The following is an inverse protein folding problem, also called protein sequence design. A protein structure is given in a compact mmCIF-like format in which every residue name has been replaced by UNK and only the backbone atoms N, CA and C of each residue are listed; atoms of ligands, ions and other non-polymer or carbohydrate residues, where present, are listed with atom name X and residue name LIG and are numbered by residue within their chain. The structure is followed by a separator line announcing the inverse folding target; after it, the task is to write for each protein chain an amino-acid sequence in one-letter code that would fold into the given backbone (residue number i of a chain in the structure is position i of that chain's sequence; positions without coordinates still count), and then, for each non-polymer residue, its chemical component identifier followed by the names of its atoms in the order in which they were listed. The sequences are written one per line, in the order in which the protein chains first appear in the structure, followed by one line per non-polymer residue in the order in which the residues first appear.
data_IF_003456182940
#
_entry.id   IF_003456182940
#
_cell.length_a   1.000
_cell.length_b   1.000
_cell.length_c   1.000
_cell.angle_alpha   90.00
_cell.angle_beta   90.00
_cell.angle_gamma   90.00
#
_symmetry.space_group_name_H-M   'P 1'
#
loop_
_entity.id
_entity.type
_entity.pdbx_description
1 polymer ?
#
# COMPACT_ATOMS: atom_id res chain seq x y z
N UNK A 1 5.15 -10.19 -7.24
CA UNK A 1 5.71 -11.11 -8.03
C UNK A 1 6.57 -12.04 -7.04
N UNK A 2 6.26 -13.58 -7.33
CA UNK A 2 6.68 -14.23 -6.68
C UNK A 2 8.29 -14.89 -7.11
N UNK A 3 9.23 -14.49 -6.23
CA UNK A 3 10.63 -14.65 -7.17
C UNK A 3 11.12 -16.00 -7.37
N UNK A 4 10.32 -17.21 -6.27
CA UNK A 4 10.56 -18.43 -6.60
C UNK A 4 10.33 -19.09 -8.21
N UNK A 5 9.95 -18.55 -8.77
CA UNK A 5 9.31 -19.25 -10.43
C UNK A 5 10.18 -19.00 -11.55
N UNK A 6 11.04 -17.49 -11.19
CA UNK A 6 11.85 -17.38 -12.01
C UNK A 6 13.26 -17.49 -11.78
N UNK A 7 13.58 -18.01 -10.11
CA UNK A 7 15.00 -18.31 -10.01
C UNK A 7 15.61 -19.75 -10.67
N UNK A 8 14.81 -20.44 -11.54
CA UNK A 8 15.26 -21.64 -12.49
C UNK A 8 15.49 -20.81 -13.84
N UNK A 9 14.90 -20.01 -14.10
CA UNK A 9 15.08 -19.56 -15.29
C UNK A 9 16.40 -18.96 -15.76
N UNK A 10 17.43 -18.79 -17.20
CA UNK A 10 18.21 -18.07 -17.90
C UNK A 10 17.63 -17.07 -18.19
N UNK A 11 18.45 -15.47 -18.19
CA UNK A 11 18.02 -14.56 -18.26
C UNK A 11 17.24 -14.42 -19.69
N UNK A 12 17.63 -15.21 -20.78
CA UNK A 12 16.97 -15.16 -21.86
C UNK A 12 16.14 -15.59 -21.87
N UNK A 13 15.77 -17.13 -21.43
CA UNK A 13 14.54 -17.75 -20.73
C UNK A 13 13.38 -16.96 -20.13
N UNK A 14 14.14 -15.50 -19.32
CA UNK A 14 13.19 -14.71 -18.47
C UNK A 14 12.48 -13.73 -19.25
N UNK A 15 13.33 -13.21 -20.25
CA UNK A 15 13.01 -12.28 -21.14
C UNK A 15 11.96 -12.64 -22.47
N UNK A 16 12.23 -14.12 -22.66
CA UNK A 16 11.12 -14.99 -23.71
C UNK A 16 9.58 -14.77 -23.08
N UNK A 17 9.94 -15.08 -21.52
CA UNK A 17 8.49 -15.88 -20.74
C UNK A 17 7.68 -14.79 -20.67
N UNK A 18 8.72 -13.29 -20.32
CA UNK A 18 8.00 -12.14 -20.33
C UNK A 18 7.45 -11.55 -21.52
N UNK A 19 8.08 -11.45 -22.59
CA UNK A 19 7.60 -11.37 -23.81
C UNK A 19 6.57 -11.90 -24.76
N UNK A 20 6.81 -13.89 -24.32
CA UNK A 20 5.26 -14.55 -25.17
C UNK A 20 3.96 -14.41 -23.87
N UNK A 21 4.14 -13.83 -22.67
CA UNK A 21 3.23 -13.14 -21.53
C UNK A 21 2.40 -12.15 -22.10
N UNK A 22 3.18 -11.07 -22.43
CA UNK A 22 2.36 -9.61 -22.86
C UNK A 22 2.10 -9.74 -24.33
N UNK A 23 1.48 -11.29 -24.96
CA UNK A 23 1.43 -11.94 -25.99
C UNK A 23 1.82 -11.49 -27.25
N UNK A 24 3.55 -11.34 -27.44
CA UNK A 24 4.51 -11.19 -28.50
C UNK A 24 4.11 -12.31 -29.00
N UNK A 25 4.22 -12.48 -30.57
CA UNK A 25 4.30 -13.87 -31.12
C UNK A 25 6.13 -14.45 -30.94
N UNK A 26 6.20 -15.34 -31.10
CA UNK A 26 7.32 -16.56 -31.30
C UNK A 26 8.51 -15.61 -31.81
N UNK A 27 8.46 -15.35 -32.86
CA UNK A 27 9.06 -14.56 -34.07
C UNK A 27 10.07 -13.47 -33.45
N UNK A 28 8.98 -12.52 -32.80
CA UNK A 28 8.69 -11.20 -32.15
C UNK A 28 10.10 -11.51 -31.03
N UNK A 29 9.25 -12.69 -30.15
CA UNK A 29 10.21 -12.99 -28.56
C UNK A 29 11.56 -13.34 -29.03
N UNK A 30 11.93 -14.44 -30.18
CA UNK A 30 12.92 -14.64 -30.40
C UNK A 30 13.66 -13.35 -31.09
N UNK A 31 13.26 -12.69 -31.52
CA UNK A 31 13.85 -11.65 -32.25
C UNK A 31 14.77 -10.44 -31.18
N UNK A 32 13.55 -10.35 -30.26
CA UNK A 32 14.08 -9.42 -29.23
C UNK A 32 14.96 -10.12 -27.80
N UNK A 33 15.08 -11.53 -28.18
CA UNK A 33 15.39 -11.92 -26.57
C UNK A 33 17.02 -12.29 -27.40
N UNK A 34 17.19 -12.13 -28.69
CA UNK A 34 18.59 -12.96 -29.13
C UNK A 34 18.82 -14.05 -29.26
N UNK A 35 17.81 -14.87 -29.50
CA UNK A 35 17.72 -16.43 -29.39
C UNK A 35 16.88 -16.93 -30.38
N UNK A 36 17.25 -18.11 -31.33
CA UNK A 36 16.37 -19.21 -32.43
C UNK A 36 15.53 -19.25 -32.12
N UNK A 37 14.68 -19.45 -32.66
CA UNK A 37 13.06 -20.18 -32.79
C UNK A 37 12.80 -21.62 -32.80
N UNK A 38 14.18 -22.35 -32.96
CA UNK A 38 13.81 -23.43 -32.62
C UNK A 38 14.49 -23.85 -31.39
N UNK A 39 15.22 -22.87 -30.81
CA UNK A 39 15.67 -23.07 -29.26
C UNK A 39 14.52 -22.67 -28.24
N UNK A 40 13.59 -21.80 -28.66
CA UNK A 40 12.53 -21.60 -27.95
C UNK A 40 11.58 -23.02 -28.32
N UNK A 41 11.14 -23.25 -28.87
CA UNK A 41 10.50 -24.52 -29.31
C UNK A 41 10.94 -25.93 -28.40
N UNK A 42 12.72 -26.35 -28.38
CA UNK A 42 13.20 -26.58 -27.17
C UNK A 42 12.13 -26.96 -26.25
N UNK A 43 12.55 -25.37 -25.79
CA UNK A 43 12.05 -24.98 -23.97
C UNK A 43 10.80 -25.04 -23.85
N UNK A 44 10.21 -25.28 -24.62
CA UNK A 44 8.58 -25.14 -24.29
C UNK A 44 8.11 -26.18 -24.28
N UNK A 45 8.72 -27.40 -24.99
CA UNK A 45 8.82 -28.95 -25.28
C UNK A 45 9.58 -29.40 -24.01
N UNK A 46 10.66 -29.85 -24.01
CA UNK A 46 11.73 -30.32 -23.09
C UNK A 46 12.17 -29.84 -21.06
N UNK A 47 11.41 -28.55 -20.82
CA UNK A 47 11.74 -27.65 -19.88
C UNK A 47 10.29 -27.41 -19.39
N UNK A 48 9.54 -27.92 -18.32
CA UNK A 48 8.26 -27.92 -17.57
C UNK A 48 8.41 -26.39 -17.01
N UNK A 49 9.72 -26.19 -15.98
CA UNK A 49 9.57 -25.07 -15.54
C UNK A 49 9.30 -23.57 -16.30
N UNK A 50 10.21 -23.81 -17.56
CA UNK A 50 9.93 -22.25 -18.96
C UNK A 50 8.60 -22.22 -19.47
N UNK A 51 7.58 -23.30 -19.23
CA UNK A 51 6.20 -23.33 -19.28
C UNK A 51 5.50 -22.83 -18.05
N UNK A 52 5.70 -23.45 -17.02
CA UNK A 52 5.12 -23.19 -15.80
C UNK A 52 5.29 -21.40 -15.70
N UNK A 53 6.40 -20.75 -15.98
CA UNK A 53 6.88 -19.02 -15.46
C UNK A 53 6.17 -18.69 -16.93
N UNK A 54 6.17 -19.11 -18.25
CA UNK A 54 4.56 -18.64 -19.07
C UNK A 54 3.62 -18.40 -18.48
N UNK A 55 2.83 -19.61 -17.91
CA UNK A 55 1.74 -19.00 -17.99
C UNK A 55 1.53 -18.31 -16.37
N UNK A 56 2.26 -18.48 -15.64
CA UNK A 56 2.46 -17.31 -14.24
C UNK A 56 2.56 -15.96 -14.66
N UNK A 57 3.53 -15.43 -15.56
CA UNK A 57 3.90 -14.56 -15.92
C UNK A 57 2.48 -13.74 -16.88
N UNK A 58 1.61 -14.70 -17.68
CA UNK A 58 0.62 -14.72 -18.00
C UNK A 58 -0.61 -14.59 -17.64
N UNK A 59 -1.08 -15.02 -16.42
CA UNK A 59 -1.95 -14.88 -15.39
C UNK A 59 -1.19 -13.38 -14.52
N UNK A 60 0.13 -13.12 -14.19
CA UNK A 60 -0.24 -11.40 -13.69
C UNK A 60 0.30 -10.93 -14.57
N UNK A 61 0.29 -10.48 -15.85
CA UNK A 61 -0.17 -10.24 -16.95
C UNK A 61 -1.55 -9.46 -16.98
N UNK A 62 -2.47 -10.45 -17.07
CA UNK A 62 -3.88 -10.88 -17.15
C UNK A 62 -4.51 -10.00 -16.28
N UNK A 63 -4.29 -10.27 -14.81
CA UNK A 63 -4.49 -9.35 -13.41
C UNK A 63 -4.43 -7.89 -13.48
N UNK A 64 -2.89 -8.07 -14.00
CA UNK A 64 -2.09 -6.67 -14.08
C UNK A 64 -3.13 -5.89 -15.23
N UNK A 65 -3.41 -6.26 -16.74
CA UNK A 65 -4.25 -5.67 -17.35
C UNK A 65 -6.11 -5.48 -16.94
N UNK A 66 -6.49 -5.83 -16.41
CA UNK A 66 -7.79 -5.87 -15.83
C UNK A 66 -7.77 -5.19 -14.84
N UNK A 67 -6.83 -4.98 -13.57
CA UNK A 67 -6.77 -3.91 -13.02
C UNK A 67 -6.63 -2.61 -13.61
N UNK A 68 -5.92 -2.46 -14.40
CA UNK A 68 -5.54 -1.06 -15.22
C UNK A 68 -7.61 -0.59 -16.43
N UNK A 69 -7.97 -2.09 -16.52
CA UNK A 69 -9.37 -1.68 -17.23
C UNK A 69 -10.25 -0.95 -15.86
N UNK A 70 -10.37 -1.79 -14.77
CA UNK A 70 -10.95 -0.82 -13.45
C UNK A 70 -10.57 0.11 -13.18
N UNK A 71 -9.31 0.61 -13.45
CA UNK A 71 -8.96 2.12 -12.69
C UNK A 71 -9.36 2.95 -14.25
N UNK A 72 -9.30 2.89 -15.30
CA UNK A 72 -10.04 3.58 -16.18
C UNK A 72 -11.60 3.53 -16.63
N UNK A 73 -11.98 2.42 -16.17
CA UNK A 73 -13.51 2.54 -15.81
C UNK A 73 -13.93 3.07 -14.19
N UNK A 74 -13.45 3.27 -13.30
CA UNK A 74 -13.42 4.26 -12.51
C UNK A 74 -13.37 6.00 -12.71
N UNK A 75 -11.87 6.24 -13.58
CA UNK A 75 -11.78 7.57 -13.95
C UNK A 75 -13.04 8.03 -14.89
N UNK A 76 -13.77 6.99 -16.03
CA UNK A 76 -14.73 7.75 -16.89
C UNK A 76 -15.57 7.88 -16.01
N UNK A 77 -16.37 6.77 -14.57
CA UNK A 77 -17.44 7.40 -14.28
C UNK A 77 -17.06 8.81 -13.29
N UNK A 78 -16.26 8.95 -13.00
CA UNK A 78 -15.63 10.12 -12.06
C UNK A 78 -15.65 11.23 -12.91
N UNK A 79 -15.64 11.09 -14.14
CA UNK A 79 -15.78 12.46 -15.24
C UNK A 79 -16.68 12.50 -15.61
N UNK A 80 -17.71 11.27 -15.69
CA UNK A 80 -19.66 11.83 -15.97
C UNK A 80 -19.94 12.33 -14.88
N UNK A 81 -19.60 11.87 -13.84
CA UNK A 81 -20.31 12.92 -12.59
C UNK A 81 -19.81 14.16 -12.23
N UNK A 82 -18.60 14.61 -13.44
CA UNK A 82 -18.33 16.23 -12.70
C UNK A 82 -18.99 16.52 -13.86
N UNK A 83 -19.13 16.11 -15.16
CA UNK A 83 -20.03 16.51 -16.41
C UNK A 83 -21.66 16.48 -15.87
N UNK A 84 -22.34 16.06 -14.79
CA UNK A 84 -23.76 16.30 -14.38
C UNK A 84 -23.67 17.08 -13.41
N UNK A 85 -23.03 17.24 -12.73
CA UNK A 85 -22.96 17.91 -11.50
C UNK A 85 -22.63 19.48 -12.09
N UNK A 86 -21.43 19.91 -13.57
CA UNK A 86 -21.81 21.46 -13.64
C UNK A 86 -22.57 21.49 -13.92
N UNK A 87 -23.04 22.47 -13.09
CA UNK A 87 -24.45 23.49 -14.02
C UNK A 87 -23.62 24.29 -15.53
N UNK A 88 -21.97 25.09 -15.60
CA UNK A 88 -21.63 25.35 -16.83
C UNK A 88 -21.62 25.11 -17.94
N UNK A 89 -22.18 23.35 -18.25
CA UNK A 89 -22.09 22.41 -19.09
C UNK A 89 -23.18 22.45 -19.49
N UNK A 90 -22.99 22.46 -20.93
CA UNK A 90 -23.79 22.79 -22.09
C UNK A 90 -25.13 21.83 -21.49
N UNK A 91 -26.43 22.35 -21.71
CA UNK A 91 -27.19 21.11 -21.34
C UNK A 91 -27.47 19.28 -21.64
N UNK A 92 -27.17 19.94 -23.06
CA UNK A 92 -27.53 18.47 -24.25
C UNK A 92 -25.88 17.44 -23.97
N UNK A 93 -24.49 18.10 -23.17
CA UNK A 93 -23.98 17.03 -23.02
C UNK A 93 -24.20 16.47 -22.00
N UNK A 94 -25.05 17.63 -20.95
CA UNK A 94 -25.60 16.64 -19.28
C UNK A 94 -26.01 15.99 -19.66
N UNK A 95 -27.23 15.87 -20.44
CA UNK A 95 -28.09 14.85 -20.72
C UNK A 95 -27.90 13.92 -21.82
N UNK A 96 -26.55 14.06 -22.45
CA UNK A 96 -25.91 12.79 -22.95
C UNK A 96 -24.92 11.83 -22.16
N UNK A 97 -24.59 12.87 -21.47
CA UNK A 97 -23.48 12.03 -20.21
C UNK A 97 -24.62 11.09 -19.02
N UNK A 98 -26.17 11.58 -19.07
CA UNK A 98 -27.10 10.94 -18.26
C UNK A 98 -27.73 9.67 -19.13
N UNK A 99 -27.64 9.93 -20.04
CA UNK A 99 -28.07 9.00 -21.48
C UNK A 99 -27.01 7.85 -20.99
N UNK A 100 -25.91 7.95 -21.32
CA UNK A 100 -24.81 7.09 -21.68
C UNK A 100 -25.06 6.23 -20.20
N UNK A 101 -24.97 6.63 -18.82
CA UNK A 101 -24.83 6.10 -17.71
C UNK A 101 -26.53 5.18 -17.89
N UNK A 102 -27.47 5.97 -17.87
CA UNK A 102 -29.31 4.91 -18.19
C UNK A 102 -29.14 4.14 -18.97
N UNK A 103 -28.50 4.23 -20.28
CA UNK A 103 -28.40 3.21 -21.52
C UNK A 103 -27.27 1.96 -21.27
N UNK A 104 -26.87 1.90 -20.35
CA UNK A 104 -25.46 1.07 -19.81
C UNK A 104 -26.29 -0.34 -20.05
N UNK A 105 -25.78 -1.21 -21.07
CA UNK A 105 -26.58 -2.59 -20.85
C UNK A 105 -26.41 -3.03 -19.57
N UNK A 106 -27.56 -2.93 -19.12
CA UNK A 106 -27.83 -3.99 -17.68
C UNK A 106 -27.70 -5.59 -17.95
N UNK A 107 -26.93 -6.04 -16.84
CA UNK A 107 -26.61 -7.58 -17.21
C UNK A 107 -28.20 -8.24 -17.17
N UNK A 108 -28.44 -9.04 -17.80
CA UNK A 108 -27.68 -10.00 -18.41
C UNK A 108 -26.99 -10.43 -20.18
N UNK A 109 -27.17 -9.35 -21.19
CA UNK A 109 -27.08 -9.67 -22.66
C UNK A 109 -25.27 -9.35 -22.83
N UNK A 110 -24.91 -10.62 -23.14
CA UNK A 110 -23.49 -11.33 -23.19
C UNK A 110 -22.08 -10.45 -24.06
N UNK A 111 -21.32 -10.35 -23.38
CA UNK A 111 -19.88 -9.75 -24.32
C UNK A 111 -18.97 -9.06 -23.54
N UNK A 112 -19.33 -8.11 -22.30
CA UNK A 112 -17.98 -7.24 -21.62
C UNK A 112 -18.69 -7.73 -20.20
N UNK A 113 -17.98 -8.47 -19.41
CA UNK A 113 -18.21 -7.85 -17.89
C UNK A 113 -17.01 -7.09 -17.70
N UNK A 114 -17.23 -6.53 -16.33
CA UNK A 114 -15.94 -5.73 -15.87
C UNK A 114 -15.70 -6.59 -15.03
N UNK A 115 -13.79 -7.14 -15.61
CA UNK A 115 -13.21 -8.70 -15.10
C UNK A 115 -13.51 -8.67 -13.33
N UNK A 116 -13.77 -9.45 -12.69
CA UNK A 116 -13.77 -9.94 -11.33
C UNK A 116 -13.21 -9.69 -10.47
N UNK A 117 -12.69 -9.08 -9.42
CA UNK A 117 -11.93 -8.89 -8.76
C UNK A 117 -10.97 -9.76 -8.24
N UNK A 118 -9.73 -10.01 -8.86
CA UNK A 118 -9.01 -11.47 -8.43
C UNK A 118 -8.86 -11.01 -6.33
N UNK A 119 -9.57 -11.54 -5.85
CA UNK A 119 -9.57 -11.57 -4.24
C UNK A 119 -7.89 -12.33 -3.95
N UNK A 120 -6.94 -11.19 -3.71
CA UNK A 120 -6.02 -12.38 -3.10
C UNK A 120 -6.30 -12.12 -1.57
N UNK A 121 -5.88 -13.02 -0.88
CA UNK A 121 -6.08 -13.31 0.75
C UNK A 121 -5.79 -11.44 1.54
N UNK A 122 -4.53 -10.92 0.81
CA UNK A 122 -4.29 -9.52 1.24
C UNK A 122 -5.56 -8.41 1.29
N UNK A 123 -6.06 -8.66 -0.08
CA UNK A 123 -7.29 -7.51 -0.08
C UNK A 123 -8.58 -7.39 0.32
N UNK A 124 -9.12 -8.78 1.18
CA UNK A 124 -9.48 -9.20 2.61
C UNK A 124 -9.54 -7.96 3.98
N UNK A 125 -8.31 -8.51 4.33
CA UNK A 125 -7.78 -7.75 4.96
C UNK A 125 -7.60 -6.07 4.70
N UNK A 126 -6.93 -6.21 3.70
CA UNK A 126 -7.04 -4.00 3.33
C UNK A 126 -8.67 -3.61 2.96
N UNK A 127 -9.81 -4.59 2.48
CA UNK A 127 -11.07 -4.23 2.62
C UNK A 127 -11.64 -4.16 4.19
N UNK A 128 -11.31 -4.82 4.74
CA UNK A 128 -11.51 -4.93 6.20
C UNK A 128 -11.19 -3.53 7.27
N UNK A 129 -10.17 -3.27 6.91
CA UNK A 129 -9.21 -2.27 7.48
C UNK A 129 -10.37 -0.79 6.88
N UNK A 130 -10.17 -0.54 5.44
CA UNK A 130 -10.85 0.40 5.00
C UNK A 130 -12.29 0.27 5.32
N UNK A 131 -13.02 -0.92 5.69
CA UNK A 131 -14.54 -0.85 6.21
C UNK A 131 -14.17 0.13 7.79
N UNK A 132 -13.68 -0.73 8.26
CA UNK A 132 -13.66 -0.05 9.98
C UNK A 132 -13.02 1.47 10.15
N UNK A 133 -11.97 1.99 8.79
CA UNK A 133 -12.03 3.42 9.12
C UNK A 133 -12.72 4.34 9.08
N UNK A 134 -13.66 3.97 7.78
CA UNK A 134 -14.79 4.24 7.22
C UNK A 134 -16.04 4.65 8.74
N UNK A 135 -15.94 3.48 9.16
CA UNK A 135 -17.14 3.31 10.62
C UNK A 135 -16.58 4.29 11.86
N UNK A 136 -15.28 4.30 11.66
CA UNK A 136 -14.37 4.97 12.64
C UNK A 136 -14.74 6.88 12.31
N UNK A 137 -14.54 6.91 11.31
CA UNK A 137 -14.81 8.08 10.61
C UNK A 137 -16.35 8.63 10.62
N UNK A 138 -17.58 7.69 10.51
CA UNK A 138 -18.83 8.09 10.65
C UNK A 138 -19.47 8.54 12.19
N UNK A 139 -18.68 7.67 12.70
CA UNK A 139 -19.29 7.27 14.12
C UNK A 139 -18.34 8.77 14.71
N UNK A 140 -17.03 9.46 14.43
CA UNK A 140 -16.42 10.88 14.83
C UNK A 140 -17.86 11.97 14.71
N UNK A 141 -17.93 11.65 13.51
CA UNK A 141 -18.65 12.67 12.52
C UNK A 141 -20.30 13.45 13.46
N UNK A 142 -21.11 11.68 13.68
CA UNK A 142 -22.08 12.00 14.60
C UNK A 142 -21.66 12.29 15.36
N UNK A 143 -20.62 11.89 16.69
CA UNK A 143 -20.01 11.96 17.79
C UNK A 143 -20.24 13.44 17.77
N UNK A 144 -19.70 14.40 16.64
CA UNK A 144 -19.44 15.79 16.35
C UNK A 144 -21.23 16.35 16.33
N UNK A 145 -21.58 15.93 15.62
CA UNK A 145 -23.23 16.36 15.58
C UNK A 145 -23.54 16.66 16.80
N UNK A 146 -23.67 15.19 17.79
CA UNK A 146 -24.12 15.28 18.54
C UNK A 146 -23.98 16.59 19.80
N UNK A 147 -22.51 16.64 19.72
CA UNK A 147 -22.06 17.59 20.67
C UNK A 147 -22.54 18.67 20.03
N UNK A 148 -22.46 19.21 18.53
CA UNK A 148 -22.86 20.33 18.34
C UNK A 148 -24.33 20.69 18.81
N UNK A 149 -25.22 20.24 18.58
CA UNK A 149 -26.46 20.18 19.29
C UNK A 149 -26.28 20.32 20.79
N UNK A 150 -25.72 19.61 21.83
CA UNK A 150 -25.75 19.36 22.61
C UNK A 150 -25.50 21.19 23.57
N UNK A 151 -24.68 21.48 22.82
CA UNK A 151 -24.00 22.88 23.04
C UNK A 151 -25.01 24.12 22.43
N UNK A 152 -25.95 23.83 21.12
CA UNK A 152 -26.46 24.51 20.29
C UNK A 152 -28.02 24.52 21.27
N UNK A 153 -28.37 23.35 22.11
CA UNK A 153 -29.33 23.14 23.16
C UNK A 153 -29.61 24.23 24.59
N UNK A 154 -28.25 24.48 24.47
CA UNK A 154 -27.34 25.44 26.07
C UNK A 154 -27.73 24.01 27.36
N UNK A 155 -27.46 22.67 27.02
CA UNK A 155 -27.70 21.48 27.24
C UNK A 155 -26.15 21.41 27.96
N UNK A 156 -24.93 21.77 27.62
CA UNK A 156 -23.73 21.79 28.14
C UNK A 156 -22.98 23.23 28.01
N UNK A 157 -22.01 24.08 28.34
CA UNK A 157 -21.34 25.17 27.88
C UNK A 157 -19.86 24.22 27.36
N UNK A 158 -19.60 25.50 25.99
CA UNK A 158 -18.27 24.23 25.38
C UNK A 158 -17.11 24.64 26.50
N UNK A 159 -16.46 23.63 26.63
CA UNK A 159 -15.30 23.07 27.65
C UNK A 159 -14.41 24.82 27.09
N UNK A 160 -14.67 25.23 28.42
CA UNK A 160 -13.90 26.59 28.23
C UNK A 160 -12.15 26.37 28.64
N UNK A 161 -11.62 26.47 27.39
CA UNK A 161 -10.04 26.08 27.75
C UNK A 161 -9.65 26.93 28.71
N UNK A 162 -8.79 26.51 29.58
CA UNK A 162 -8.22 26.94 30.46
C UNK A 162 -7.37 28.21 30.22
N UNK A 163 -7.42 29.59 30.59
CA UNK A 163 -6.39 30.55 30.21
C UNK A 163 -5.60 30.12 31.14
N UNK A 164 -4.43 29.99 30.31
CA UNK A 164 -2.78 30.46 30.85
C UNK A 164 -2.76 30.86 32.35
N UNK A 165 -2.91 30.80 32.96
CA UNK A 165 -2.23 31.29 35.09
C UNK A 165 -1.06 31.23 34.52
N UNK A 166 -0.14 32.49 34.72
CA UNK A 166 1.31 32.27 35.19
C UNK A 166 0.98 32.66 36.36
N UNK A 167 1.59 31.40 37.13
CA UNK A 167 2.31 31.13 38.10
C UNK A 167 3.29 30.55 38.40
N UNK A 168 4.86 31.04 39.45
CA UNK A 168 5.93 30.01 39.53
C UNK A 168 5.95 29.24 40.22
N UNK A 169 6.28 28.12 39.45
CA UNK A 169 7.15 26.77 40.31
C UNK A 169 6.76 26.32 41.74
N UNK A 170 5.77 25.06 40.92
CA UNK A 170 5.65 23.97 42.02
C UNK A 170 5.24 22.64 41.48
N UNK A 171 5.67 21.75 40.65
CA UNK A 171 5.20 20.42 40.24
C UNK A 171 3.80 19.59 40.52
N UNK A 172 3.00 19.40 39.56
CA UNK A 172 2.68 17.90 39.60
C UNK A 172 2.15 17.84 37.85
N UNK A 173 3.72 17.41 37.50
CA UNK A 173 3.55 16.68 35.77
C UNK A 173 4.60 15.21 36.14
N UNK A 174 3.38 14.33 35.98
CA UNK A 174 3.68 12.80 36.49
C UNK A 174 3.95 12.73 34.92
N UNK A 175 5.88 13.21 34.89
CA UNK A 175 7.29 12.55 33.99
C UNK A 175 6.92 11.24 34.59
N UNK A 176 6.75 9.92 33.73
CA UNK A 176 7.48 8.53 34.34
C UNK A 176 8.66 8.66 34.30
N UNK A 177 9.63 8.32 35.82
CA UNK A 177 10.59 8.57 35.98
C UNK A 177 11.59 7.27 35.03
N UNK A 178 11.91 7.98 34.13
CA UNK A 178 13.14 6.94 33.25
C UNK A 178 14.36 6.50 34.65
N UNK A 179 13.57 5.50 34.17
CA UNK A 179 14.96 4.47 35.05
C UNK A 179 16.20 4.50 34.57
N UNK A 180 17.04 4.79 35.37
CA UNK A 180 18.37 4.25 34.92
C UNK A 180 18.09 2.98 33.85
N UNK A 181 19.65 2.88 32.82
CA UNK A 181 19.48 1.55 31.71
C UNK A 181 19.82 0.35 33.19
N UNK A 182 19.63 -0.40 33.07
CA UNK A 182 20.39 -1.52 34.10
C UNK A 182 21.70 -1.80 33.73
N UNK A 183 22.88 -1.66 34.42
CA UNK A 183 24.38 -1.72 34.10
C UNK A 183 24.34 -3.00 33.26
N UNK A 184 25.66 -2.88 32.33
CA UNK A 184 25.30 -4.58 31.40
C UNK A 184 25.71 -5.38 32.44
N UNK A 185 25.20 -6.22 32.32
CA UNK A 185 25.60 -7.66 33.18
C UNK A 185 27.25 -8.32 32.70
N UNK A 186 28.06 -8.94 33.61
CA UNK A 186 29.57 -9.36 33.52
C UNK A 186 29.72 -9.89 32.23
N UNK A 187 28.88 -10.67 31.66
CA UNK A 187 28.68 -11.26 30.73
C UNK A 187 28.60 -11.24 28.95
N UNK A 188 27.67 -9.67 29.19
CA UNK A 188 27.22 -9.43 28.40
C UNK A 188 27.89 -8.41 27.30
N UNK A 189 27.79 -7.97 25.99
CA UNK A 189 28.52 -7.62 25.20
C UNK A 189 28.67 -5.97 25.22
N UNK A 190 30.13 -5.52 25.49
CA UNK A 190 30.48 -4.19 26.55
C UNK A 190 29.91 -2.98 25.39
N UNK A 191 28.46 -1.89 25.98
CA UNK A 191 28.39 -0.79 25.36
C UNK A 191 29.10 0.05 24.67
N UNK A 192 30.49 0.52 24.96
CA UNK A 192 31.46 1.07 24.40
C UNK A 192 32.12 0.36 23.09
N UNK A 193 31.04 -0.25 22.08
CA UNK A 193 31.51 -0.80 20.43
C UNK A 193 32.49 -1.74 20.80
N UNK A 194 33.58 -2.36 21.65
CA UNK A 194 34.24 -2.79 21.34
C UNK A 194 34.35 -4.59 21.09
N UNK A 195 33.41 -5.16 21.34
CA UNK A 195 32.74 -6.44 20.87
C UNK A 195 33.50 -7.02 22.07
N UNK A 196 33.66 -7.10 23.02
CA UNK A 196 34.42 -7.96 23.96
C UNK A 196 33.45 -7.59 25.23
N UNK A 197 33.24 -9.09 25.93
CA UNK A 197 32.23 -9.06 27.32
C UNK A 197 32.48 -7.83 27.98
N UNK A 198 31.40 -7.35 28.95
CA UNK A 198 32.09 -6.46 29.59
C UNK A 198 32.71 -6.20 30.82
N UNK A 199 33.11 -7.64 31.50
CA UNK A 199 33.89 -7.92 32.36
C UNK A 199 35.40 -7.93 31.83
N UNK A 200 35.72 -7.87 30.80
CA UNK A 200 36.58 -7.85 29.69
C UNK A 200 37.16 -6.32 29.33
N UNK A 201 36.21 -5.45 29.63
CA UNK A 201 36.34 -4.08 28.62
C UNK A 201 36.66 -3.24 29.90
N UNK A 202 35.27 -2.63 30.35
CA UNK A 202 34.75 -1.33 31.04
C UNK A 202 34.45 -1.36 32.61
N UNK A 203 34.32 -2.73 33.27
CA UNK A 203 34.30 -3.77 34.55
C UNK A 203 35.33 -2.98 35.28
N UNK A 204 37.10 -2.41 35.32
CA UNK A 204 37.53 -2.42 36.08
C UNK A 204 38.49 -0.88 35.75
N UNK A 205 37.94 -0.07 34.33
CA UNK A 205 38.43 1.45 33.53
C UNK A 205 37.97 2.25 34.62
N UNK A 206 38.65 3.06 34.80
CA UNK A 206 38.04 4.73 35.20
C UNK A 206 36.90 5.28 34.29
N UNK A 207 36.08 5.95 34.70
CA UNK A 207 35.26 6.31 33.42
C UNK A 207 36.22 7.77 32.85
N UNK A 208 35.77 7.51 31.38
CA UNK A 208 36.36 8.98 30.81
C UNK A 208 35.12 9.81 31.34
N UNK A 209 35.94 11.06 31.94
CA UNK A 209 35.02 12.60 31.72
C UNK A 209 34.26 13.19 30.91
N UNK A 210 33.13 13.06 30.92
CA UNK A 210 32.86 13.57 29.79
C UNK A 210 32.62 14.93 29.56
N UNK A 211 33.44 15.75 28.94
CA UNK A 211 33.54 16.87 28.81
C UNK A 211 32.88 17.36 27.67
N UNK A 212 32.14 18.62 27.83
CA UNK A 212 31.27 18.97 26.75
C UNK A 212 31.52 19.66 25.84
N UNK A 213 31.25 19.49 24.34
CA UNK A 213 31.20 19.25 22.82
C UNK A 213 31.43 20.93 23.17
N UNK A 214 33.19 21.66 22.56
CA UNK A 214 33.51 22.65 21.25
C UNK A 214 35.01 22.50 21.28
N UNK A 215 35.29 22.52 19.97
CA UNK A 215 36.69 23.16 19.47
C UNK A 215 36.90 22.10 18.33
#
# INVERSE_FOLDING_TARGET
MDDTLYAGLSPAQARVALSLASGASLSHAARSSGVGRTTIYAWLKDNPHFSAAIEHAKMEYIATLRDRVRDLSAKALDTLDAILDDPSVHPSVRLKAALAVLNRPHFPDQGWHLPEKTNHPGDEQALETLAQLEFSHRQARYAQTVLDHIVEAGLAHPPTSPEPRTHPDTSEQQTQPVRPTPRPSRNEPCPCGSGLKFKRCCLNKPRPSSERSSG
#
